data_IF_277531051005
#
_entry.id   IF_277531051005
#
_cell.length_a   1.000
_cell.length_b   1.000
_cell.length_c   1.000
_cell.angle_alpha   90.00
_cell.angle_beta   90.00
_cell.angle_gamma   90.00
#
_symmetry.space_group_name_H-M   'P 1'
#
loop_
_entity.id
_entity.type
_entity.pdbx_description
1 polymer ?
#
# COMPACT_ATOMS: atom_id res chain seq x y z
N UNK A 1 26.21 -1.36 -0.78
CA UNK A 1 26.06 -1.64 -0.16
C UNK A 1 23.85 -1.50 0.04
N UNK A 2 23.58 -0.98 -1.02
CA UNK A 2 22.36 -0.46 -1.26
C UNK A 2 21.62 -1.84 -2.16
N UNK A 3 22.36 -2.72 -2.92
CA UNK A 3 21.76 -3.35 -3.25
C UNK A 3 20.88 -4.79 -3.05
N UNK A 4 21.17 -4.75 -1.52
CA UNK A 4 20.89 -5.73 -0.72
C UNK A 4 18.98 -5.73 -0.38
N UNK A 5 18.29 -4.33 -0.04
CA UNK A 5 17.14 -4.10 0.49
C UNK A 5 15.98 -3.97 -0.52
N UNK A 6 16.48 -3.62 -1.61
CA UNK A 6 15.12 -4.20 -2.27
C UNK A 6 14.65 -5.77 -2.53
N UNK A 7 15.83 -6.71 -2.60
CA UNK A 7 15.00 -7.97 -2.57
C UNK A 7 14.59 -8.32 -1.33
N UNK A 8 14.61 -7.84 -0.17
CA UNK A 8 14.59 -8.04 1.03
C UNK A 8 12.56 -7.62 1.06
N UNK A 9 12.64 -6.09 0.57
CA UNK A 9 11.35 -5.94 0.85
C UNK A 9 10.32 -6.38 0.02
N UNK A 10 10.79 -7.02 -1.23
CA UNK A 10 9.91 -7.94 -2.08
C UNK A 10 9.46 -9.52 -1.57
N UNK A 11 10.28 -10.19 -0.63
CA UNK A 11 9.68 -11.12 -0.04
C UNK A 11 8.81 -10.91 0.98
N UNK A 12 9.21 -9.92 1.55
CA UNK A 12 7.93 -9.34 2.67
C UNK A 12 6.67 -9.35 2.09
N UNK A 13 6.73 -8.77 0.99
CA UNK A 13 5.16 -8.43 0.02
C UNK A 13 5.21 -10.24 -0.12
N UNK A 14 5.55 -10.63 -1.22
CA UNK A 14 5.43 -11.78 -1.10
C UNK A 14 5.14 -12.92 -0.07
N UNK A 15 5.19 -12.71 0.78
CA UNK A 15 4.84 -13.53 2.22
C UNK A 15 3.39 -13.00 2.82
N UNK A 16 3.23 -11.62 2.26
CA UNK A 16 1.86 -11.08 2.52
C UNK A 16 0.89 -11.64 1.89
N UNK A 17 0.82 -11.40 0.47
CA UNK A 17 0.47 -12.15 -0.54
C UNK A 17 0.10 -13.62 -0.11
N UNK A 18 1.05 -14.54 0.37
CA UNK A 18 0.99 -15.87 0.56
C UNK A 18 -0.16 -16.26 1.72
N UNK A 19 0.00 -15.01 2.87
CA UNK A 19 -0.84 -14.92 3.69
C UNK A 19 -2.03 -14.70 3.53
N UNK A 20 -2.45 -13.93 2.83
CA UNK A 20 -3.69 -13.05 1.97
C UNK A 20 -4.21 -14.77 1.63
N UNK A 21 -3.75 -15.04 0.40
CA UNK A 21 -4.13 -16.54 -0.38
C UNK A 21 -4.16 -17.58 0.20
N UNK A 22 -3.75 -18.18 1.23
CA UNK A 22 -3.27 -19.20 2.00
C UNK A 22 -3.79 -19.53 3.42
N UNK A 23 -4.32 -18.64 4.18
CA UNK A 23 -4.66 -18.12 5.39
C UNK A 23 -5.80 -17.29 5.73
N UNK A 24 -5.91 -16.36 4.95
CA UNK A 24 -7.22 -15.04 5.42
C UNK A 24 -8.51 -15.88 4.48
N UNK A 25 -7.96 -16.13 2.74
CA UNK A 25 -9.24 -16.51 1.95
C UNK A 25 -9.65 -17.66 2.29
N UNK A 26 -8.47 -18.78 2.51
CA UNK A 26 -9.62 -20.09 3.53
C UNK A 26 -10.42 -20.05 4.08
N UNK A 27 -10.52 -19.12 5.69
CA UNK A 27 -11.28 -18.21 6.47
C UNK A 27 -12.36 -17.67 5.46
N UNK A 28 -11.94 -16.89 4.95
CA UNK A 28 -13.17 -15.22 4.88
C UNK A 28 -14.00 -16.20 3.90
N UNK A 29 -14.02 -16.87 2.69
CA UNK A 29 -14.54 -17.92 1.74
C UNK A 29 -14.55 -16.90 0.44
N UNK A 30 -15.31 -16.91 -0.71
CA UNK A 30 -15.00 -16.52 -1.84
C UNK A 30 -15.87 -15.14 -2.61
N UNK A 31 -16.97 -14.77 -1.37
CA UNK A 31 -17.59 -13.99 -2.20
C UNK A 31 -16.91 -12.50 -2.69
N UNK A 32 -17.41 -11.96 -3.20
CA UNK A 32 -17.38 -10.41 -3.14
C UNK A 32 -17.15 -9.48 -2.04
N UNK A 33 -18.23 -10.09 -1.09
CA UNK A 33 -18.35 -8.84 0.26
C UNK A 33 -17.07 -9.26 1.06
N UNK A 34 -17.16 -10.85 1.50
CA UNK A 34 -15.66 -11.05 1.85
C UNK A 34 -14.24 -10.48 1.32
N UNK A 35 -14.41 -10.71 0.41
CA UNK A 35 -12.84 -10.34 -0.22
C UNK A 35 -13.10 -8.51 0.06
N UNK A 36 -14.35 -7.53 0.17
CA UNK A 36 -14.03 -6.00 0.32
C UNK A 36 -14.14 -6.49 1.99
N UNK A 37 -14.38 -7.27 2.43
CA UNK A 37 -14.12 -7.23 4.31
C UNK A 37 -12.63 -7.37 4.31
N UNK A 38 -12.04 -8.03 3.87
CA UNK A 38 -9.93 -8.42 3.75
C UNK A 38 -9.65 -7.51 3.60
N UNK A 39 -10.12 -6.41 2.23
CA UNK A 39 -9.73 -5.07 1.66
C UNK A 39 -9.42 -4.28 2.73
N UNK A 40 -10.91 -4.05 3.43
CA UNK A 40 -10.59 -2.86 4.61
C UNK A 40 -9.96 -3.14 5.67
N UNK A 41 -9.54 -4.42 6.31
CA UNK A 41 -8.56 -4.80 7.09
C UNK A 41 -6.89 -4.21 6.22
N UNK A 42 -6.90 -4.80 4.83
CA UNK A 42 -5.72 -4.35 3.95
C UNK A 42 -4.93 -2.87 4.15
N UNK A 43 -6.80 -2.16 3.80
CA UNK A 43 -6.85 -0.30 3.58
C UNK A 43 -6.28 0.18 5.20
N UNK A 44 -6.98 -0.46 6.45
CA UNK A 44 -6.47 -0.25 7.77
C UNK A 44 -5.10 -0.04 7.85
N UNK A 45 -4.39 -1.47 7.58
CA UNK A 45 -2.94 -1.47 7.71
C UNK A 45 -2.46 -0.36 6.94
N UNK A 46 -2.65 -0.03 5.53
CA UNK A 46 -2.30 1.20 4.87
C UNK A 46 -2.55 1.98 5.54
N UNK A 47 -3.15 2.48 6.10
CA UNK A 47 -3.33 4.05 6.96
C UNK A 47 -2.68 3.77 8.52
N UNK A 48 -2.19 3.26 8.69
CA UNK A 48 -1.65 2.42 10.12
C UNK A 48 -2.37 3.00 11.44
N UNK A 49 -3.75 2.55 11.04
CA UNK A 49 -4.89 2.75 12.08
C UNK A 49 -5.51 1.16 12.54
N UNK A 50 -5.78 0.91 14.15
CA UNK A 50 -5.81 -0.81 14.60
C UNK A 50 -6.71 -0.97 14.00
N UNK A 51 -6.63 -2.25 13.47
CA UNK A 51 -7.02 -3.25 12.90
C UNK A 51 -8.69 -3.50 13.90
N UNK A 52 -8.65 -3.91 14.90
CA UNK A 52 -9.94 -3.20 15.58
C UNK A 52 -11.09 -2.44 15.28
N UNK A 53 -10.95 -1.34 14.83
CA UNK A 53 -11.99 -0.56 14.18
C UNK A 53 -12.52 -0.83 13.21
N UNK A 54 -11.72 -2.39 12.49
CA UNK A 54 -12.85 -3.15 11.42
C UNK A 54 -13.90 -3.38 11.74
N UNK A 55 -15.08 -3.38 11.37
CA UNK A 55 -15.72 -4.05 11.66
C UNK A 55 -15.91 -5.75 11.18
N UNK A 56 -15.80 -7.01 11.92
CA UNK A 56 -15.44 -8.42 10.78
C UNK A 56 -15.34 -9.12 11.48
N UNK A 57 -15.16 -10.26 10.93
CA UNK A 57 -15.09 -11.69 12.12
C UNK A 57 -13.96 -11.53 12.44
N UNK A 58 -13.82 -12.03 13.58
CA UNK A 58 -12.79 -12.38 14.85
C UNK A 58 -11.54 -13.04 14.34
N UNK A 59 -12.49 -14.16 13.32
CA UNK A 59 -11.62 -15.69 12.68
C UNK A 59 -10.85 -14.29 11.63
N UNK A 60 -11.36 -13.46 11.16
CA UNK A 60 -10.37 -12.74 10.04
C UNK A 60 -9.49 -11.86 10.92
N UNK A 61 -9.96 -10.87 11.71
CA UNK A 61 -8.94 -10.19 12.07
C UNK A 61 -8.10 -10.78 12.75
N UNK A 62 -8.12 -12.10 13.47
CA UNK A 62 -7.30 -12.77 14.08
C UNK A 62 -5.90 -13.92 12.97
N UNK A 63 -6.26 -13.98 11.23
CA UNK A 63 -5.74 -13.78 10.59
C UNK A 63 -4.77 -12.56 9.88
N UNK A 64 -5.52 -11.36 9.73
CA UNK A 64 -5.33 -10.91 9.18
C UNK A 64 -3.69 -9.24 10.69
N UNK A 65 -3.95 -9.97 11.67
CA UNK A 65 -2.69 -9.75 12.69
C UNK A 65 -1.39 -10.51 12.04
N UNK A 66 -1.91 -11.54 11.70
CA UNK A 66 -0.44 -11.82 10.82
C UNK A 66 0.21 -11.18 9.98
N UNK A 67 -0.46 -10.47 9.26
CA UNK A 67 -0.25 -9.65 8.06
C UNK A 67 0.39 -8.74 8.63
N UNK A 68 -0.22 -7.74 9.48
CA UNK A 68 -0.15 -6.83 10.11
C UNK A 68 1.42 -7.23 11.12
N UNK A 69 1.90 -7.94 11.65
CA UNK A 69 3.14 -8.27 11.90
C UNK A 69 4.27 -8.46 10.72
N UNK A 70 3.88 -9.12 9.41
CA UNK A 70 4.74 -8.86 8.38
C UNK A 70 4.91 -7.35 8.10
N UNK A 71 3.84 -6.71 8.05
CA UNK A 71 4.20 -5.02 7.67
C UNK A 71 5.13 -4.42 8.75
N UNK A 72 5.33 -4.95 9.99
CA UNK A 72 6.04 -4.45 11.30
C UNK A 72 7.50 -4.28 10.78
N UNK A 73 7.76 -6.08 10.58
CA UNK A 73 9.04 -6.32 10.39
C UNK A 73 9.54 -5.74 8.59
N UNK A 74 8.84 -6.05 7.70
CA UNK A 74 8.79 -5.27 6.68
C UNK A 74 9.60 -4.02 7.03
N UNK A 75 8.65 -2.77 7.73
CA UNK A 75 8.95 -1.23 7.84
C UNK A 75 10.42 -1.16 8.26
N UNK A 76 11.07 -2.30 9.12
CA UNK A 76 12.37 -1.89 9.50
C UNK A 76 13.62 -2.01 8.33
N UNK A 77 12.71 -2.56 7.55
CA UNK A 77 13.70 -2.66 6.13
C UNK A 77 13.37 -1.46 4.83
N UNK A 78 12.89 -0.48 5.11
CA UNK A 78 12.35 0.28 4.72
C UNK A 78 14.06 1.15 4.51
N UNK A 79 14.13 2.02 3.69
CA UNK A 79 15.37 2.99 3.68
C UNK A 79 14.65 4.29 4.58
N UNK A 80 13.44 4.29 4.41
CA UNK A 80 13.02 5.87 5.41
C UNK A 80 11.57 5.16 5.92
N UNK A 81 11.63 4.64 7.09
CA UNK A 81 10.58 4.00 7.60
C UNK A 81 8.90 4.91 7.52
N UNK A 82 8.97 6.23 6.81
CA UNK A 82 7.76 7.09 6.28
C UNK A 82 7.18 6.77 5.43
N UNK A 83 8.54 6.45 4.35
CA UNK A 83 8.25 6.05 2.80
C UNK A 83 8.02 4.80 2.87
N UNK A 84 6.62 4.29 2.20
CA UNK A 84 6.42 2.38 1.97
C UNK A 84 6.08 2.32 0.39
N UNK A 85 6.36 3.56 -0.64
CA UNK A 85 6.50 3.76 -2.04
C UNK A 85 6.79 2.24 -2.52
N UNK A 86 8.03 2.23 -2.36
CA UNK A 86 9.04 0.96 -2.08
C UNK A 86 8.41 -0.34 -2.16
N UNK A 87 7.42 -0.49 -1.04
CA UNK A 87 6.87 -1.51 -0.34
C UNK A 87 5.30 -1.98 -1.50
N UNK A 88 5.09 -0.74 -1.61
CA UNK A 88 3.46 -0.83 -1.91
C UNK A 88 3.86 -1.20 -3.95
N UNK A 89 5.18 -0.62 -4.13
CA UNK A 89 5.29 -1.49 -5.31
C UNK A 89 5.44 -2.57 -5.99
N UNK A 90 5.98 -3.56 -4.72
CA UNK A 90 6.61 -4.78 -4.68
C UNK A 90 5.44 -5.69 -4.26
N UNK A 91 4.60 -4.83 -3.89
CA UNK A 91 3.44 -5.69 -2.92
C UNK A 91 2.04 -6.18 -4.43
N UNK A 92 2.16 -4.63 -5.15
CA UNK A 92 1.53 -4.92 -6.45
C UNK A 92 1.85 -5.32 -7.37
N UNK A 93 2.92 -5.62 -7.47
CA UNK A 93 3.75 -6.61 -8.49
C UNK A 93 3.46 -8.26 -7.83
N UNK A 94 3.79 -8.45 -6.64
CA UNK A 94 3.59 -9.97 -5.92
C UNK A 94 1.74 -9.87 -6.19
N UNK A 95 0.86 -9.45 -5.78
CA UNK A 95 -0.57 -9.29 -6.04
C UNK A 95 -1.16 -9.89 -7.43
N UNK A 96 0.01 -9.25 -8.45
CA UNK A 96 -0.70 -9.09 -9.66
C UNK A 96 0.28 -10.63 -10.32
N UNK A 97 1.27 -10.71 -9.77
CA UNK A 97 1.95 -12.53 -10.12
C UNK A 97 0.97 -13.60 -9.86
N UNK A 98 0.37 -13.39 -8.46
CA UNK A 98 -0.37 -14.36 -7.70
C UNK A 98 -1.25 -14.78 -8.71
N UNK A 99 -2.38 -13.49 -9.16
CA UNK A 99 -3.33 -13.80 -10.09
C UNK A 99 -3.57 -15.24 -10.86
N UNK A 100 -2.05 -15.33 -11.47
CA UNK A 100 -1.52 -16.39 -12.33
C UNK A 100 -1.40 -17.75 -11.62
N UNK A 101 -1.33 -17.93 -10.67
CA UNK A 101 -0.95 -19.11 -9.68
C UNK A 101 -2.25 -20.31 -9.78
N UNK A 102 -1.69 -21.66 -10.47
CA UNK A 102 -2.67 -22.24 -11.02
C UNK A 102 -3.79 -23.02 -9.80
N UNK A 103 -3.15 -22.74 -8.42
CA UNK A 103 -3.96 -23.04 -6.96
C UNK A 103 -4.47 -22.11 -6.82
N UNK A 104 -4.54 -20.64 -7.28
CA UNK A 104 -5.33 -19.77 -6.80
C UNK A 104 -6.80 -19.73 -7.19
N UNK A 105 -7.74 -19.67 -6.39
CA UNK A 105 -8.90 -19.57 -6.46
C UNK A 105 -9.64 -18.25 -7.27
N UNK A 106 -11.21 -18.78 -7.34
CA UNK A 106 -11.67 -17.33 -7.80
C UNK A 106 -11.56 -16.10 -6.93
N UNK A 107 -12.09 -16.74 -5.84
CA UNK A 107 -12.27 -15.55 -4.60
C UNK A 107 -11.16 -14.85 -3.99
N UNK A 108 -9.63 -15.78 -4.68
CA UNK A 108 -8.10 -15.63 -4.59
C UNK A 108 -7.79 -14.45 -5.45
N UNK A 109 -7.96 -14.81 -6.92
CA UNK A 109 -7.56 -13.93 -7.55
C UNK A 109 -8.64 -12.84 -7.28
N UNK A 110 -9.84 -12.36 -7.07
CA UNK A 110 -10.31 -11.53 -6.80
C UNK A 110 -10.07 -10.80 -5.87
N UNK A 111 -9.23 -11.14 -4.63
CA UNK A 111 -8.63 -10.39 -3.54
C UNK A 111 -7.43 -9.88 -4.02
N UNK A 112 -6.77 -10.84 -4.86
CA UNK A 112 -4.98 -10.37 -5.18
C UNK A 112 -5.34 -8.78 -5.93
N UNK A 113 -6.15 -9.23 -6.86
CA UNK A 113 -6.61 -7.66 -8.25
C UNK A 113 -6.38 -6.37 -6.88
N UNK A 114 -7.73 -7.05 -6.04
CA UNK A 114 -8.34 -5.46 -5.32
C UNK A 114 -7.20 -4.59 -4.61
N UNK A 115 -6.02 -6.33 -3.72
CA UNK A 115 -4.77 -5.45 -3.48
C UNK A 115 -3.66 -5.14 -4.29
N UNK A 116 -3.73 -5.16 -5.32
CA UNK A 116 -3.29 -4.61 -6.06
C UNK A 116 -3.23 -2.95 -6.49
N UNK A 117 -4.89 -3.33 -6.68
CA UNK A 117 -5.03 -1.81 -7.43
C UNK A 117 -5.18 -0.66 -5.93
N UNK A 118 -5.08 -1.19 -4.73
CA UNK A 118 -5.22 -0.68 -3.26
C UNK A 118 -3.58 -0.07 -3.14
N UNK A 119 -2.79 -1.17 -3.62
CA UNK A 119 -1.33 -0.72 -3.36
C UNK A 119 -0.61 0.58 -4.35
N UNK A 120 -1.32 0.17 -6.14
CA UNK A 120 -1.06 1.10 -6.78
C UNK A 120 -1.47 2.49 -6.28
N UNK A 121 -2.39 2.80 -5.80
CA UNK A 121 -3.34 3.67 -5.04
C UNK A 121 -2.07 4.52 -4.47
N UNK A 122 -1.74 3.54 -3.58
CA UNK A 122 -0.58 4.42 -2.34
C UNK A 122 0.40 4.85 -2.83
N UNK A 123 1.09 4.27 -3.96
CA UNK A 123 2.12 4.62 -4.95
C UNK A 123 1.68 5.90 -5.11
N UNK A 124 0.67 5.91 -5.75
CA UNK A 124 0.12 7.58 -6.74
C UNK A 124 -0.05 8.66 -5.37
N UNK A 125 -0.59 8.34 -4.23
CA UNK A 125 -0.85 9.00 -3.01
C UNK A 125 0.96 10.09 -2.71
N UNK A 126 1.63 8.62 -2.86
CA UNK A 126 3.21 9.30 -2.46
C UNK A 126 3.98 9.85 -3.61
N UNK A 127 3.85 9.91 -4.76
CA UNK A 127 3.98 10.84 -5.41
C UNK A 127 3.62 11.93 -5.79
N UNK A 128 2.39 12.42 -5.35
CA UNK A 128 1.93 13.82 -5.71
C UNK A 128 2.45 14.17 -4.53
N UNK A 129 2.63 13.93 -3.08
CA UNK A 129 3.07 14.35 -2.15
C UNK A 129 4.51 15.09 -2.30
N UNK A 130 5.64 14.27 -2.85
CA UNK A 130 6.67 14.59 -3.54
C UNK A 130 6.57 15.80 -4.20
N UNK A 131 5.69 15.92 -5.32
CA UNK A 131 5.75 17.17 -6.28
C UNK A 131 5.34 18.14 -6.13
N UNK A 132 4.18 18.28 -5.37
CA UNK A 132 3.78 19.58 -4.38
C UNK A 132 5.07 20.19 -3.78
N UNK A 133 5.70 19.67 -2.90
CA UNK A 133 6.64 20.03 -2.16
C UNK A 133 7.78 20.57 -3.12
N UNK A 134 8.00 20.15 -4.53
CA UNK A 134 9.24 20.71 -5.46
C UNK A 134 8.47 21.75 -6.06
N UNK A 135 7.26 22.49 -5.97
CA UNK A 135 6.91 23.40 -6.12
C UNK A 135 7.51 24.70 -5.99
N UNK A 136 8.74 24.88 -6.49
CA UNK A 136 9.22 26.39 -6.34
C UNK A 136 7.97 27.94 -6.31
N UNK A 137 7.79 28.10 -5.29
CA UNK A 137 7.27 29.42 -5.35
C UNK A 137 7.60 30.73 -6.48
N UNK A 138 6.04 30.55 -6.74
CA UNK A 138 6.23 31.65 -7.94
C UNK A 138 6.48 32.86 -7.18
N UNK A 139 8.01 33.07 -7.36
CA UNK A 139 9.12 34.33 -7.28
C UNK A 139 8.15 35.48 -7.82
N UNK A 140 7.52 36.64 -6.71
CA UNK A 140 6.75 37.83 -7.11
C UNK A 140 8.04 38.58 -7.72
N UNK A 141 8.06 38.26 -9.47
CA UNK A 141 8.88 39.66 -10.13
C UNK A 141 7.62 40.68 -10.05
N UNK A 142 7.71 41.46 -8.41
CA UNK A 142 7.34 42.67 -8.46
C UNK A 142 8.18 43.55 -9.34
N UNK A 143 7.39 43.80 -10.47
CA UNK A 143 8.80 45.03 -11.90
C UNK A 143 8.79 46.45 -10.95
N UNK A 144 9.73 46.85 -10.41
CA UNK A 144 10.28 48.09 -9.10
C UNK A 144 10.08 49.47 -10.06
N UNK A 145 9.49 49.39 -11.55
CA UNK A 145 10.33 50.19 -12.08
C UNK A 145 8.47 51.17 -12.60
N UNK A 146 7.39 51.12 -11.91
CA UNK A 146 6.15 51.98 -12.23
C UNK A 146 6.10 53.69 -11.08
N UNK A 147 7.31 54.52 -11.46
CA UNK A 147 7.12 55.88 -10.82
C UNK A 147 5.46 56.44 -11.52
N UNK A 148 5.00 57.21 -11.07
CA UNK A 148 3.70 58.00 -11.51
C UNK A 148 4.59 59.34 -11.94
N UNK A 149 4.08 60.20 -13.24
CA UNK A 149 4.35 61.18 -13.87
C UNK A 149 3.95 62.21 -12.46
N UNK A 150 5.02 62.88 -12.63
CA UNK A 150 4.65 64.05 -12.03
C UNK A 150 4.17 65.56 -12.58
N UNK A 151 2.81 65.92 -12.42
CA UNK A 151 2.49 66.91 -12.28
C UNK A 151 2.72 68.15 -11.52
#
# INVERSE_FOLDING_TARGET
AQARDGHTLFDWAMLEISLLSEVVMPIAGESWDVARLVLRYVDALNDHTDLSTVEGSVSIAAAMASVAAVREIAQTCLADPSDWTEYYTALAMCALRAIMWDTMTIGGRRLQFLVAALAISEVKKGHRTSTDELSPEATDLRDPDSAPPSQ
#
